data_IF_163746546215
#
_entry.id   IF_163746546215
#
_cell.length_a   1.000
_cell.length_b   1.000
_cell.length_c   1.000
_cell.angle_alpha   90.00
_cell.angle_beta   90.00
_cell.angle_gamma   90.00
#
_symmetry.space_group_name_H-M   'P 1'
#
loop_
_entity.id
_entity.type
_entity.pdbx_description
1 polymer ?
#
# COMPACT_ATOMS: atom_id res chain seq x y z
N UNK A 1 23.36 1.09 1.84
CA UNK A 1 23.21 1.05 3.09
C UNK A 1 23.54 -0.76 3.86
N UNK A 2 24.39 -1.08 4.77
CA UNK A 2 24.87 -1.72 5.60
C UNK A 2 23.61 -2.75 5.65
N UNK A 3 23.78 -3.66 5.91
CA UNK A 3 23.10 -4.76 6.50
C UNK A 3 23.53 -5.13 7.59
N UNK A 4 22.81 -5.13 8.92
CA UNK A 4 23.44 -5.40 10.35
C UNK A 4 22.81 -6.45 10.63
N UNK A 5 23.00 -7.67 11.63
CA UNK A 5 22.14 -8.61 12.37
C UNK A 5 22.58 -8.61 13.95
N UNK A 6 21.87 -9.22 14.90
CA UNK A 6 22.05 -8.98 16.44
C UNK A 6 23.59 -9.58 16.30
N UNK A 7 24.27 -8.79 17.80
CA UNK A 7 25.39 -9.24 17.89
C UNK A 7 25.36 -9.25 19.21
N UNK A 8 26.45 -9.83 20.32
CA UNK A 8 26.98 -9.72 21.63
C UNK A 8 27.48 -8.44 21.90
N UNK A 9 26.85 -6.75 22.23
CA UNK A 9 27.06 -6.67 22.74
C UNK A 9 27.14 -5.51 23.82
N UNK A 10 28.29 -5.32 24.71
CA UNK A 10 28.10 -4.93 25.44
C UNK A 10 27.58 -3.22 25.74
N UNK A 11 26.76 -3.05 26.49
CA UNK A 11 25.74 -1.68 26.83
C UNK A 11 26.65 -1.05 27.36
N UNK A 12 27.39 -1.51 28.43
CA UNK A 12 28.12 0.08 29.61
C UNK A 12 29.64 0.04 28.93
N UNK A 13 30.10 -0.86 28.52
CA UNK A 13 31.66 -0.78 27.46
C UNK A 13 31.63 -0.95 26.26
N UNK A 14 30.55 -1.60 25.96
CA UNK A 14 30.63 -1.50 23.79
C UNK A 14 31.69 -2.47 23.57
N UNK A 15 32.06 -3.57 24.37
CA UNK A 15 32.91 -4.96 24.25
C UNK A 15 32.08 -5.33 22.83
N UNK A 16 32.58 -6.12 22.16
CA UNK A 16 31.91 -6.88 21.00
C UNK A 16 32.24 -8.48 21.09
N UNK A 17 31.22 -9.29 20.50
CA UNK A 17 31.67 -10.86 21.44
C UNK A 17 31.16 -11.48 19.94
N UNK A 18 32.12 -12.69 19.67
CA UNK A 18 31.37 -13.65 18.91
C UNK A 18 30.29 -14.58 19.18
N UNK A 19 29.05 -14.81 18.42
CA UNK A 19 28.52 -14.92 18.72
C UNK A 19 28.12 -16.30 18.97
N UNK A 20 29.12 -16.94 18.55
CA UNK A 20 29.58 -18.76 19.52
C UNK A 20 30.29 -18.48 20.82
N UNK A 21 30.62 -17.59 21.31
CA UNK A 21 31.80 -17.66 22.39
C UNK A 21 31.58 -15.60 23.58
N UNK A 22 30.14 -16.32 23.99
CA UNK A 22 29.42 -15.47 24.86
C UNK A 22 28.78 -16.28 25.68
N UNK A 23 28.94 -15.54 26.92
CA UNK A 23 27.69 -15.80 28.40
C UNK A 23 27.00 -14.67 28.18
N UNK A 24 26.60 -14.78 29.98
CA UNK A 24 25.38 -14.02 30.75
C UNK A 24 25.60 -12.66 30.59
N UNK A 25 26.85 -12.63 31.36
CA UNK A 25 27.86 -11.40 31.76
C UNK A 25 28.78 -11.30 30.82
N UNK A 26 29.46 -9.75 30.35
CA UNK A 26 30.30 -9.16 29.95
C UNK A 26 31.57 -9.59 30.21
N UNK A 27 32.76 -10.13 29.55
CA UNK A 27 34.22 -10.64 30.17
C UNK A 27 34.28 -9.59 30.18
N UNK A 28 34.65 -8.24 29.55
CA UNK A 28 35.24 -7.41 30.08
C UNK A 28 35.17 -6.14 31.33
N UNK A 29 33.83 -6.25 31.73
CA UNK A 29 33.21 -5.11 32.81
C UNK A 29 32.57 -6.28 33.72
N UNK A 30 31.89 -6.91 33.62
CA UNK A 30 31.20 -8.06 34.70
C UNK A 30 29.71 -7.68 34.35
N UNK A 31 29.45 -6.54 33.49
CA UNK A 31 27.85 -6.65 33.44
C UNK A 31 26.70 -7.57 32.45
N UNK A 32 26.11 -7.45 32.78
CA UNK A 32 25.26 -8.38 31.71
C UNK A 32 25.23 -7.70 30.18
N UNK A 33 25.11 -9.01 29.46
CA UNK A 33 25.70 -8.96 28.18
C UNK A 33 24.32 -8.85 27.48
N UNK A 34 24.21 -8.05 26.40
CA UNK A 34 22.48 -7.96 25.94
C UNK A 34 23.07 -8.25 24.39
N UNK A 35 22.42 -8.08 23.41
CA UNK A 35 22.43 -8.09 21.59
C UNK A 35 22.08 -6.68 21.55
N UNK A 36 23.07 -6.53 20.21
CA UNK A 36 22.45 -5.45 19.58
C UNK A 36 22.74 -5.45 18.30
N UNK A 37 22.14 -4.57 17.95
CA UNK A 37 22.19 -4.80 16.41
C UNK A 37 23.42 -3.80 15.90
N UNK A 38 24.22 -4.90 14.95
CA UNK A 38 25.30 -4.77 14.51
C UNK A 38 25.93 -5.05 12.45
N UNK A 39 26.98 -4.19 12.59
CA UNK A 39 27.18 -4.52 10.89
C UNK A 39 27.58 -5.97 11.05
N UNK A 40 27.01 -7.06 9.75
CA UNK A 40 27.56 -8.39 8.97
C UNK A 40 28.96 -8.37 9.19
N UNK A 41 29.47 -9.28 10.34
CA UNK A 41 30.74 -9.28 9.66
C UNK A 41 31.49 -10.91 10.22
N UNK A 42 32.29 -11.79 9.84
CA UNK A 42 32.74 -12.58 10.18
C UNK A 42 33.54 -12.80 11.74
N UNK A 43 33.93 -11.32 12.22
CA UNK A 43 34.54 -11.37 13.27
C UNK A 43 33.46 -11.33 14.48
N UNK A 44 32.27 -11.39 14.52
CA UNK A 44 31.42 -10.92 15.53
C UNK A 44 30.06 -12.49 15.28
N UNK A 45 30.38 -13.05 14.07
CA UNK A 45 29.85 -14.27 13.43
C UNK A 45 28.61 -14.06 13.58
N UNK A 46 28.06 -13.15 12.75
CA UNK A 46 26.42 -12.61 12.72
C UNK A 46 25.95 -12.50 11.48
N UNK A 47 26.88 -13.20 10.62
CA UNK A 47 26.55 -13.24 9.10
C UNK A 47 25.56 -14.61 8.71
N UNK A 48 24.80 -13.95 8.09
CA UNK A 48 23.59 -14.63 7.78
C UNK A 48 23.85 -15.32 6.32
N UNK A 49 23.76 -16.84 6.00
CA UNK A 49 24.37 -17.40 4.71
C UNK A 49 23.12 -16.91 3.96
N UNK A 50 23.39 -16.28 2.64
CA UNK A 50 22.33 -16.44 1.04
C UNK A 50 22.07 -17.67 0.97
N UNK A 51 23.18 -18.51 0.69
CA UNK A 51 22.97 -19.94 0.37
C UNK A 51 21.33 -20.89 1.10
N UNK A 52 21.74 -20.88 2.63
CA UNK A 52 20.52 -21.05 3.54
C UNK A 52 19.15 -20.30 3.35
N UNK A 53 19.54 -19.21 3.48
CA UNK A 53 17.80 -18.95 3.23
C UNK A 53 17.64 -18.73 1.76
N UNK A 54 18.10 -18.96 0.46
CA UNK A 54 18.07 -19.50 -0.82
C UNK A 54 17.21 -20.71 -0.70
N UNK A 55 17.89 -21.74 -0.41
CA UNK A 55 17.28 -23.09 -0.26
C UNK A 55 16.08 -23.01 0.78
N UNK A 56 15.84 -22.46 1.67
CA UNK A 56 14.50 -22.10 2.47
C UNK A 56 13.37 -21.50 2.23
N UNK A 57 13.53 -20.17 1.68
CA UNK A 57 12.88 -19.52 1.44
C UNK A 57 12.25 -19.32 0.29
N UNK A 58 13.40 -19.68 -1.17
CA UNK A 58 13.54 -19.20 -2.25
C UNK A 58 14.12 -18.13 -2.90
N UNK A 59 14.67 -17.71 -3.78
CA UNK A 59 16.28 -17.06 -3.94
C UNK A 59 14.61 -15.31 -4.29
N UNK A 60 13.78 -15.67 -5.02
CA UNK A 60 12.41 -14.58 -5.32
C UNK A 60 11.91 -14.28 -3.54
N UNK A 61 11.92 -14.72 -2.69
CA UNK A 61 11.66 -13.97 -1.59
C UNK A 61 12.57 -13.61 -0.57
N UNK A 62 14.35 -14.19 -0.76
CA UNK A 62 15.17 -13.60 -0.68
C UNK A 62 15.00 -11.95 -0.97
N UNK A 63 15.07 -11.68 -2.54
CA UNK A 63 15.10 -10.91 -3.25
C UNK A 63 14.60 -9.69 -2.77
N UNK A 64 13.11 -10.21 -2.92
CA UNK A 64 11.79 -9.19 -2.18
C UNK A 64 12.04 -8.69 -1.32
N UNK A 65 12.53 -9.09 0.05
CA UNK A 65 13.01 -8.98 1.62
C UNK A 65 14.02 -8.15 1.71
N UNK A 66 15.17 -7.90 0.76
CA UNK A 66 16.10 -7.11 0.66
C UNK A 66 15.90 -5.90 0.17
N UNK A 67 15.03 -6.34 -1.57
CA UNK A 67 14.86 -4.52 -1.81
C UNK A 67 13.76 -3.76 -1.41
N UNK A 68 12.73 -4.56 -0.12
CA UNK A 68 11.56 -3.78 -0.02
C UNK A 68 12.43 -3.29 2.03
N UNK A 69 13.33 -3.91 2.14
CA UNK A 69 13.05 -3.60 3.60
C UNK A 69 13.86 -2.58 3.95
N UNK A 70 14.85 -1.70 3.32
CA UNK A 70 15.24 -0.62 3.35
C UNK A 70 15.83 0.25 1.77
N UNK A 71 15.76 1.54 1.87
CA UNK A 71 16.46 2.44 0.99
C UNK A 71 17.68 2.17 0.36
N UNK A 72 18.29 2.09 -0.82
CA UNK A 72 19.98 1.39 -0.78
C UNK A 72 20.62 2.31 0.06
N UNK A 73 20.41 3.64 0.43
CA UNK A 73 21.50 4.85 1.27
C UNK A 73 21.23 4.66 2.46
N UNK A 74 20.07 3.76 3.25
CA UNK A 74 19.94 3.34 4.69
C UNK A 74 20.35 2.28 5.30
N UNK A 75 20.52 1.96 6.21
CA UNK A 75 20.80 0.36 6.57
C UNK A 75 19.55 -0.48 7.09
N UNK A 76 19.74 -1.52 6.75
CA UNK A 76 18.85 -2.19 6.86
C UNK A 76 19.18 -3.38 8.43
N UNK A 77 17.94 -3.94 9.04
CA UNK A 77 18.36 -4.87 10.05
C UNK A 77 17.81 -6.38 9.49
N UNK A 78 18.75 -7.59 9.77
CA UNK A 78 18.53 -8.69 9.16
C UNK A 78 16.54 -8.97 10.36
N UNK A 79 16.02 -9.74 9.86
CA UNK A 79 14.58 -9.70 10.54
C UNK A 79 13.90 -11.33 10.07
N UNK A 80 13.93 -12.15 10.58
CA UNK A 80 13.81 -13.88 10.21
C UNK A 80 11.96 -13.43 10.10
N UNK A 81 11.50 -12.87 10.83
CA UNK A 81 9.91 -12.61 10.87
C UNK A 81 9.81 -11.77 9.25
N UNK A 82 10.64 -10.84 9.32
CA UNK A 82 10.09 -10.45 7.71
C UNK A 82 10.81 -10.48 6.97
N UNK A 83 11.28 -11.52 7.20
CA UNK A 83 11.67 -12.49 6.05
C UNK A 83 10.78 -13.33 6.02
N UNK A 84 9.81 -14.12 6.92
CA UNK A 84 8.54 -14.82 6.64
C UNK A 84 7.73 -14.02 5.91
N UNK A 85 6.99 -12.87 6.75
CA UNK A 85 6.42 -12.21 5.99
C UNK A 85 6.25 -11.78 4.42
N UNK A 86 8.01 -11.36 3.66
CA UNK A 86 8.31 -11.82 2.25
C UNK A 86 7.41 -12.73 1.72
N UNK A 87 7.86 -13.66 2.43
CA UNK A 87 7.76 -15.40 2.11
C UNK A 87 6.43 -15.57 1.51
N UNK A 88 4.96 -15.32 2.64
CA UNK A 88 3.76 -15.41 2.75
C UNK A 88 3.44 -14.34 1.36
N UNK A 89 3.69 -13.10 1.26
CA UNK A 89 3.48 -12.36 -0.13
C UNK A 89 3.91 -13.10 -0.88
N UNK A 90 5.12 -13.45 -1.68
CA UNK A 90 5.38 -14.63 -2.19
C UNK A 90 4.03 -15.01 -2.66
N UNK A 91 3.77 -16.04 -1.44
CA UNK A 91 2.79 -17.35 -1.84
C UNK A 91 1.13 -16.29 -2.05
N UNK A 92 0.91 -15.35 -1.11
CA UNK A 92 -0.26 -15.10 -1.84
C UNK A 92 -0.44 -14.28 -3.36
N UNK A 93 0.69 -13.86 -3.66
CA UNK A 93 0.47 -13.16 -5.31
C UNK A 93 0.59 -14.98 -5.95
N UNK A 94 1.29 -16.04 -5.90
CA UNK A 94 0.67 -17.14 -6.26
C UNK A 94 -0.62 -17.91 -6.46
N UNK A 95 -1.05 -17.60 -5.12
CA UNK A 95 -2.89 -18.18 -5.22
C UNK A 95 -3.57 -16.77 -5.75
N UNK A 96 -3.37 -15.64 -5.62
CA UNK A 96 -3.68 -14.95 -6.79
C UNK A 96 -3.68 -14.79 -8.47
N UNK A 97 -3.08 -15.41 -8.85
CA UNK A 97 -2.64 -16.01 -10.06
C UNK A 97 -3.75 -16.91 -10.31
N UNK A 98 -3.68 -18.10 -9.58
CA UNK A 98 -4.29 -19.47 -9.56
C UNK A 98 -5.97 -19.07 -9.61
N UNK A 99 -5.89 -18.14 -8.56
CA UNK A 99 -7.83 -17.63 -8.04
C UNK A 99 -8.13 -16.98 -9.71
N UNK A 100 -7.24 -16.15 -10.47
CA UNK A 100 -7.73 -15.48 -11.48
C UNK A 100 -8.52 -16.69 -12.45
N UNK A 101 -7.35 -17.86 -12.87
CA UNK A 101 -7.94 -19.09 -13.89
C UNK A 101 -9.11 -19.48 -13.67
N UNK A 102 -9.50 -19.73 -12.15
CA UNK A 102 -10.40 -20.09 -12.11
C UNK A 102 -11.99 -19.09 -12.24
N UNK A 103 -12.09 -17.93 -12.41
CA UNK A 103 -13.20 -16.64 -13.18
C UNK A 103 -13.53 -17.00 -13.67
N UNK A 104 -14.51 -16.73 -13.68
CA UNK A 104 -15.89 -16.97 -14.91
C UNK A 104 -16.10 -15.90 -15.78
N UNK A 105 -17.05 -15.88 -16.91
CA UNK A 105 -17.03 -14.69 -18.18
C UNK A 105 -18.68 -13.44 -17.09
N UNK A 106 -17.95 -12.95 -16.23
CA UNK A 106 -18.82 -12.77 -15.24
C UNK A 106 -18.66 -11.16 -15.23
N UNK A 107 -19.04 -10.17 -16.18
CA UNK A 107 -18.91 -8.43 -15.75
C UNK A 107 -19.42 -8.15 -14.69
N UNK A 108 -18.31 -7.16 -14.10
CA UNK A 108 -18.83 -6.63 -13.11
C UNK A 108 -18.84 -4.72 -12.34
N UNK A 109 -19.53 -4.18 -12.17
CA UNK A 109 -19.04 -2.78 -11.80
C UNK A 109 -17.55 -2.38 -11.15
N UNK A 110 -16.67 -3.67 -10.57
CA UNK A 110 -15.63 -3.16 -10.58
C UNK A 110 -13.99 -3.46 -11.55
N UNK A 111 -15.07 -4.03 -12.64
CA UNK A 111 -14.01 -4.28 -14.12
C UNK A 111 -13.23 -3.47 -13.85
N UNK A 112 -13.80 -1.84 -14.42
CA UNK A 112 -13.17 -0.36 -14.95
C UNK A 112 -12.91 -0.28 -13.41
N UNK A 113 -12.88 -0.68 -11.79
CA UNK A 113 -12.24 0.08 -11.06
C UNK A 113 -10.35 -1.10 -11.01
N UNK A 114 -10.86 -1.90 -11.21
CA UNK A 114 -9.04 -2.63 -11.29
C UNK A 114 -8.62 -2.25 -12.41
N UNK A 115 -9.46 -1.96 -13.59
CA UNK A 115 -8.23 -1.69 -14.66
C UNK A 115 -7.82 -0.16 -14.37
N UNK A 116 -9.14 0.69 -14.08
CA UNK A 116 -8.12 2.18 -13.37
C UNK A 116 -6.82 2.02 -12.41
N UNK A 117 -6.92 0.76 -11.27
CA UNK A 117 -6.08 0.89 -9.89
C UNK A 117 -4.54 0.19 -11.10
N UNK A 118 -4.85 -1.03 -11.78
CA UNK A 118 -3.63 -1.04 -12.83
C UNK A 118 -2.80 0.27 -13.27
N UNK A 119 -3.81 0.72 -13.62
CA UNK A 119 -3.11 2.34 -14.68
C UNK A 119 -2.40 2.61 -13.92
N UNK A 120 -3.28 3.14 -13.03
CA UNK A 120 -2.91 4.08 -11.68
C UNK A 120 -1.65 3.76 -11.10
N UNK A 121 -0.94 2.57 -10.52
CA UNK A 121 -0.74 1.73 -9.91
C UNK A 121 0.81 1.42 -10.80
N UNK A 122 0.34 1.53 -12.03
CA UNK A 122 1.48 1.32 -13.29
C UNK A 122 2.16 2.68 -13.46
N UNK A 123 1.40 3.72 -13.37
CA UNK A 123 1.97 4.97 -13.35
C UNK A 123 3.31 5.37 -12.61
N UNK A 124 2.52 5.08 -11.12
CA UNK A 124 3.07 5.44 -9.69
C UNK A 124 4.44 4.18 -9.70
N UNK A 125 4.55 3.42 -10.01
CA UNK A 125 5.93 2.09 -10.34
C UNK A 125 6.95 2.26 -10.89
N UNK A 126 6.35 2.96 -12.29
CA UNK A 126 7.34 3.54 -13.60
C UNK A 126 8.12 4.77 -12.70
N UNK A 127 7.15 6.03 -12.37
CA UNK A 127 8.19 7.01 -11.61
C UNK A 127 8.81 6.46 -10.17
N UNK A 128 8.72 5.54 -9.93
CA UNK A 128 9.42 5.18 -8.61
C UNK A 128 10.55 4.17 -9.54
N UNK A 129 10.28 3.35 -10.30
CA UNK A 129 11.84 2.77 -11.01
C UNK A 129 12.23 3.44 -11.78
N UNK A 130 12.16 4.92 -12.28
CA UNK A 130 12.88 5.78 -13.34
C UNK A 130 13.34 6.48 -12.31
N UNK A 131 12.95 6.57 -10.76
CA UNK A 131 13.96 7.35 -10.38
C UNK A 131 15.01 6.68 -9.39
N UNK A 132 14.91 5.06 -9.32
CA UNK A 132 15.79 4.34 -8.38
C UNK A 132 15.16 3.60 -7.33
N UNK A 133 14.10 4.64 -6.85
CA UNK A 133 13.19 4.46 -5.19
C UNK A 133 13.00 2.21 -5.76
N UNK A 134 13.45 1.97 -5.06
CA UNK A 134 13.65 0.88 -5.30
C UNK A 134 12.19 0.06 -4.14
N UNK A 135 12.51 0.58 -3.23
CA UNK A 135 11.31 0.11 -2.02
C UNK A 135 10.14 0.33 -2.40
N UNK A 136 9.86 1.77 -2.85
CA UNK A 136 8.74 2.29 -3.33
C UNK A 136 8.00 1.35 -4.89
N UNK A 137 8.72 1.04 -5.35
CA UNK A 137 8.22 0.59 -6.87
C UNK A 137 7.83 -1.41 -6.23
N UNK A 138 8.75 -1.20 -5.26
CA UNK A 138 8.21 -3.17 -4.83
C UNK A 138 7.18 -2.97 -4.16
N UNK A 139 6.95 -1.87 -2.90
CA UNK A 139 5.47 -1.62 -2.58
C UNK A 139 5.09 -1.72 -3.75
N UNK A 140 4.12 -1.12 -4.76
CA UNK A 140 3.36 -1.32 -5.46
C UNK A 140 3.18 -2.36 -6.34
N UNK A 141 4.17 -3.08 -6.53
CA UNK A 141 4.41 -4.08 -7.34
C UNK A 141 4.19 -5.65 -6.56
N UNK A 142 3.82 -5.59 -5.38
CA UNK A 142 4.06 -6.73 -4.24
C UNK A 142 2.96 -6.50 -3.58
N UNK A 143 2.73 -5.33 -3.08
CA UNK A 143 1.70 -5.02 -1.90
C UNK A 143 0.27 -4.30 -2.43
N UNK A 144 0.59 -3.20 -2.86
CA UNK A 144 -0.60 -2.57 -3.77
C UNK A 144 -1.82 -3.33 -4.65
N UNK A 145 -1.10 -3.73 -5.69
CA UNK A 145 -1.28 -4.65 -6.99
C UNK A 145 -2.49 -5.99 -5.60
N UNK A 146 -1.71 -6.49 -4.98
CA UNK A 146 -1.99 -7.80 -4.47
C UNK A 146 -3.64 -7.23 -3.60
N UNK A 147 -3.29 -6.36 -2.47
CA UNK A 147 -4.52 -5.48 -2.58
C UNK A 147 -5.84 -5.11 -3.05
N UNK A 148 -5.32 -4.57 -3.92
CA UNK A 148 -5.98 -4.49 -4.97
C UNK A 148 -6.83 -5.20 -5.80
N UNK A 149 -6.56 -6.53 -6.20
CA UNK A 149 -6.90 -7.63 -6.22
C UNK A 149 -7.81 -7.91 -5.50
N UNK A 150 -7.54 -8.82 -4.41
CA UNK A 150 -8.24 -8.75 -2.82
C UNK A 150 -9.39 -8.01 -2.91
N UNK A 151 -9.39 -6.50 -2.74
CA UNK A 151 -10.76 -5.65 -2.82
C UNK A 151 -11.70 -6.20 -4.13
N UNK A 152 -11.09 -6.47 -5.09
CA UNK A 152 -11.87 -6.56 -6.33
C UNK A 152 -12.45 -8.03 -5.91
N UNK A 153 -11.43 -9.07 -5.85
CA UNK A 153 -12.71 -10.46 -5.58
C UNK A 153 -13.52 -10.34 -4.22
N UNK A 154 -13.13 -9.45 -3.26
CA UNK A 154 -13.75 -9.36 -1.73
C UNK A 154 -15.50 -8.42 -2.42
N UNK A 155 -15.32 -8.04 -3.54
CA UNK A 155 -16.51 -6.75 -3.95
C UNK A 155 -17.35 -7.62 -4.73
N UNK A 156 -16.71 -8.70 -5.37
CA UNK A 156 -17.97 -9.84 -6.46
C UNK A 156 -17.33 -9.63 -7.17
N UNK A 157 -16.21 -8.84 -8.10
CA UNK A 157 -15.29 -8.84 -9.13
C UNK A 157 -14.85 -10.66 -9.58
N UNK A 158 -15.34 -10.82 -10.48
CA UNK A 158 -15.03 -12.45 -11.04
C UNK A 158 -14.99 -12.68 -12.37
N UNK A 159 -14.92 -11.62 -13.02
CA UNK A 159 -14.55 -11.07 -14.83
C UNK A 159 -13.22 -12.02 -15.30
N UNK A 160 -13.20 -12.74 -15.99
CA UNK A 160 -11.74 -13.81 -16.37
C UNK A 160 -10.79 -12.87 -17.48
N UNK A 161 -11.56 -11.77 -18.43
CA UNK A 161 -11.26 -10.81 -18.83
C UNK A 161 -10.64 -9.73 -18.38
N UNK A 162 -10.92 -9.29 -17.37
CA UNK A 162 -10.58 -7.81 -16.79
C UNK A 162 -9.52 -8.86 -15.71
N UNK A 163 -9.44 -10.02 -15.33
CA UNK A 163 -8.44 -10.67 -14.45
C UNK A 163 -7.47 -10.70 -15.17
N UNK A 164 -7.73 -11.44 -16.63
CA UNK A 164 -6.33 -11.63 -17.67
C UNK A 164 -5.82 -10.29 -17.74
N UNK A 165 -6.34 -9.21 -17.98
CA UNK A 165 -5.68 -8.07 -18.36
C UNK A 165 -5.04 -7.08 -17.35
N UNK A 166 -5.76 -7.62 -16.26
CA UNK A 166 -4.89 -6.94 -14.71
C UNK A 166 -3.71 -7.72 -14.18
N UNK A 167 -3.41 -9.43 -15.05
CA UNK A 167 -2.52 -9.99 -14.67
C UNK A 167 -1.44 -9.75 -15.88
N UNK A 168 -1.74 -9.14 -16.76
CA UNK A 168 -0.64 -9.30 -18.06
C UNK A 168 -0.20 -7.76 -17.76
N UNK A 169 -0.99 -6.79 -17.47
CA UNK A 169 -0.39 -5.88 -17.14
C UNK A 169 0.64 -5.66 -15.23
N UNK A 170 -0.08 -6.89 -14.44
CA UNK A 170 1.12 -6.60 -13.68
C UNK A 170 2.32 -7.47 -12.97
N UNK A 171 2.04 -9.00 -13.83
CA UNK A 171 3.28 -9.73 -13.57
C UNK A 171 4.64 -9.12 -14.00
N UNK A 172 4.63 -8.01 -15.19
CA UNK A 172 5.82 -8.05 -15.44
C UNK A 172 6.56 -6.24 -14.58
N UNK A 173 5.81 -6.37 -13.51
CA UNK A 173 5.97 -5.46 -12.43
C UNK A 173 6.60 -6.00 -11.36
N UNK A 174 6.41 -7.69 -11.28
CA UNK A 174 7.00 -8.14 -10.19
C UNK A 174 8.77 -8.63 -10.69
N UNK A 175 8.73 -8.71 -11.59
CA UNK A 175 10.42 -9.23 -12.42
C UNK A 175 11.52 -8.66 -11.90
N UNK A 176 11.50 -7.02 -11.93
CA UNK A 176 13.10 -6.67 -10.90
C UNK A 176 12.92 -6.86 -9.03
N UNK A 177 11.74 -7.57 -8.77
CA UNK A 177 12.46 -8.19 -7.68
C UNK A 177 12.08 -9.50 -7.78
N UNK A 178 11.18 -9.97 -8.47
CA UNK A 178 10.82 -11.51 -7.85
C UNK A 178 10.94 -12.50 -9.42
N UNK A 179 11.63 -12.12 -10.41
CA UNK A 179 11.90 -12.77 -11.45
C UNK A 179 11.58 -14.03 -11.98
N UNK A 180 11.66 -15.11 -10.96
CA UNK A 180 11.49 -16.35 -11.32
C UNK A 180 9.85 -16.62 -11.20
N UNK A 181 9.03 -16.23 -10.56
CA UNK A 181 7.54 -16.47 -10.39
C UNK A 181 7.59 -15.38 -11.19
N UNK A 182 7.87 -14.55 -11.41
CA UNK A 182 7.21 -13.58 -12.72
C UNK A 182 7.24 -14.28 -14.50
N UNK A 183 8.52 -15.21 -14.46
CA UNK A 183 8.49 -15.47 -15.48
C UNK A 183 7.63 -17.20 -15.92
N UNK A 184 7.68 -17.51 -15.03
CA UNK A 184 6.58 -18.20 -14.53
C UNK A 184 5.36 -18.10 -14.92
N UNK A 185 4.82 -17.35 -14.32
CA UNK A 185 3.44 -16.81 -14.66
C UNK A 185 3.05 -15.91 -16.15
N UNK A 186 4.30 -15.95 -16.66
CA UNK A 186 4.44 -15.28 -17.90
C UNK A 186 4.07 -16.04 -18.61
N UNK A 187 4.77 -17.13 -18.57
CA UNK A 187 4.50 -18.41 -19.51
C UNK A 187 3.46 -19.17 -19.21
N UNK A 188 2.61 -19.27 -18.07
CA UNK A 188 1.37 -20.09 -17.56
C UNK A 188 0.48 -19.36 -18.69
N UNK A 189 0.61 -17.59 -19.06
CA UNK A 189 -0.29 -16.61 -19.15
C UNK A 189 0.13 -16.68 -20.95
N UNK A 190 0.93 -17.44 -21.55
CA UNK A 190 1.10 -17.41 -22.71
C UNK A 190 1.97 -17.15 -23.58
N UNK A 191 2.98 -16.60 -22.63
CA UNK A 191 4.34 -15.26 -22.92
C UNK A 191 4.96 -16.71 -23.65
N UNK A 192 5.53 -16.07 -24.80
CA UNK A 192 5.99 -16.80 -25.98
C UNK A 192 7.80 -16.67 -25.79
N UNK A 193 7.90 -15.68 -25.22
CA UNK A 193 9.24 -14.92 -25.21
C UNK A 193 9.87 -15.26 -23.66
N UNK A 194 10.64 -14.81 -22.99
CA UNK A 194 11.68 -14.26 -21.72
C UNK A 194 10.56 -12.86 -21.45
N UNK A 195 10.22 -13.19 -19.95
CA UNK A 195 9.21 -11.61 -19.64
C UNK A 195 10.31 -10.60 -19.95
N UNK A 196 12.17 -11.13 -19.49
CA UNK A 196 12.63 -9.86 -19.72
C UNK A 196 12.78 -9.18 -20.91
N UNK A 197 12.53 -9.71 -21.87
CA UNK A 197 12.43 -9.15 -23.60
C UNK A 197 11.13 -8.20 -23.57
N UNK A 198 10.07 -8.18 -22.81
CA UNK A 198 8.90 -7.69 -22.82
C UNK A 198 8.97 -6.54 -22.67
N UNK A 199 8.38 -5.17 -23.53
CA UNK A 199 8.18 -3.86 -23.16
C UNK A 199 7.22 -3.50 -22.70
N UNK A 200 6.90 -3.07 -21.54
CA UNK A 200 5.47 -2.78 -20.59
C UNK A 200 5.20 -1.38 -21.79
N UNK A 201 3.70 -1.92 -22.30
CA UNK A 201 3.10 -0.23 -23.35
C UNK A 201 2.89 0.73 -22.16
N UNK A 202 3.33 1.65 -23.16
CA UNK A 202 3.28 3.08 -22.82
C UNK A 202 1.93 3.75 -22.51
N UNK A 203 1.42 4.09 -21.35
CA UNK A 203 0.37 4.43 -20.31
C UNK A 203 -0.27 5.51 -20.48
N UNK A 204 0.32 6.42 -21.48
CA UNK A 204 0.11 7.86 -21.60
C UNK A 204 -0.71 8.46 -21.44
N UNK A 205 -1.27 7.60 -22.98
CA UNK A 205 -3.01 7.46 -23.37
C UNK A 205 -4.07 7.11 -22.70
N UNK A 206 -3.94 6.51 -21.53
CA UNK A 206 -4.93 5.95 -20.71
C UNK A 206 -5.17 6.51 -20.13
N UNK A 207 -6.42 7.27 -20.41
CA UNK A 207 -6.87 8.01 -18.98
C UNK A 207 -7.41 7.15 -17.71
N UNK A 208 -7.17 7.43 -16.74
CA UNK A 208 -7.67 6.99 -15.68
C UNK A 208 -8.81 7.80 -14.98
N UNK A 209 -9.93 6.70 -14.94
CA UNK A 209 -11.26 7.25 -14.92
C UNK A 209 -11.66 7.35 -13.20
N UNK A 210 -10.73 8.74 -12.89
CA UNK A 210 -10.69 9.45 -11.39
C UNK A 210 -11.98 9.12 -10.24
N UNK A 211 -13.16 9.14 -10.93
CA UNK A 211 -14.66 9.40 -10.58
C UNK A 211 -14.95 7.81 -9.94
N UNK A 212 -14.30 6.63 -11.03
CA UNK A 212 -14.44 5.27 -10.04
C UNK A 212 -13.26 5.25 -9.23
N UNK A 213 -12.12 5.67 -9.02
CA UNK A 213 -11.53 5.28 -7.85
C UNK A 213 -11.94 6.09 -7.03
N UNK A 214 -12.60 7.37 -7.01
CA UNK A 214 -12.72 8.08 -5.59
C UNK A 214 -14.06 7.23 -4.90
N UNK A 215 -14.75 6.63 -5.75
CA UNK A 215 -16.03 6.06 -5.38
C UNK A 215 -15.73 4.99 -4.20
N UNK A 216 -15.11 4.00 -4.45
CA UNK A 216 -14.29 2.79 -3.95
C UNK A 216 -13.32 3.40 -2.99
N UNK A 217 -12.70 4.62 -3.05
CA UNK A 217 -11.56 5.06 -2.12
C UNK A 217 -12.50 5.76 -0.66
N UNK A 218 -13.83 6.27 -0.92
CA UNK A 218 -14.43 6.59 -0.11
C UNK A 218 -15.12 5.25 0.74
N UNK A 219 -15.55 4.16 -0.30
CA UNK A 219 -16.15 2.93 0.57
C UNK A 219 -15.42 2.36 1.43
N UNK A 220 -13.86 2.78 1.00
CA UNK A 220 -12.98 2.15 1.82
C UNK A 220 -13.25 2.68 2.87
N UNK A 221 -12.71 4.45 2.98
CA UNK A 221 -12.97 4.80 4.37
C UNK A 221 -13.74 4.74 5.11
N UNK A 222 -14.95 4.96 4.41
CA UNK A 222 -16.40 4.23 5.52
C UNK A 222 -16.27 2.79 6.06
N UNK A 223 -15.88 2.38 5.64
CA UNK A 223 -15.41 0.61 5.97
C UNK A 223 -14.39 0.93 7.11
N UNK A 224 -13.29 1.40 7.04
CA UNK A 224 -12.25 1.42 7.75
C UNK A 224 -12.60 2.26 9.06
N UNK A 225 -13.32 3.76 9.16
CA UNK A 225 -14.27 4.18 9.92
C UNK A 225 -14.83 3.44 11.00
N UNK A 226 -15.48 2.84 10.39
CA UNK A 226 -16.95 1.52 10.83
C UNK A 226 -15.83 0.84 11.57
N UNK A 227 -14.91 -0.37 11.17
CA UNK A 227 -14.09 -0.76 11.97
C UNK A 227 -13.46 -0.08 13.17
N UNK A 228 -12.61 0.95 12.80
CA UNK A 228 -12.41 1.95 14.33
C UNK A 228 -13.43 2.15 15.42
N UNK A 229 -14.48 2.32 14.99
CA UNK A 229 -15.18 2.79 15.98
C UNK A 229 -16.33 1.77 16.73
N UNK A 230 -16.07 0.42 16.19
CA UNK A 230 -16.66 -1.05 16.63
C UNK A 230 -15.22 -1.38 17.60
N UNK A 231 -13.95 -1.29 17.12
CA UNK A 231 -12.98 -1.68 17.94
C UNK A 231 -12.95 -0.31 19.47
N UNK A 232 -13.04 0.73 19.21
CA UNK A 232 -13.43 1.63 19.99
C UNK A 232 -14.66 1.15 20.87
N UNK A 233 -15.88 0.63 20.60
CA UNK A 233 -16.88 0.49 21.39
C UNK A 233 -17.01 -0.41 21.91
N UNK A 234 -16.06 -1.85 21.65
CA UNK A 234 -15.81 -2.89 22.17
C UNK A 234 -15.19 -2.77 23.44
N UNK A 235 -14.68 -1.72 23.39
CA UNK A 235 -13.40 -1.34 25.10
C UNK A 235 -14.40 -0.89 25.92
N UNK A 236 -15.72 -0.42 25.79
CA UNK A 236 -16.49 0.24 26.51
C UNK A 236 -17.80 -0.85 27.17
N UNK A 237 -17.67 -1.71 25.79
CA UNK A 237 -19.17 -2.61 26.49
C UNK A 237 -18.89 -3.58 26.27
N UNK A 238 -19.33 -4.11 27.39
CA UNK A 238 -19.61 -6.10 27.50
C UNK A 238 -20.22 -6.88 26.73
N UNK A 239 -21.28 -6.35 26.26
CA UNK A 239 -22.32 -7.00 25.12
C UNK A 239 -21.79 -6.31 23.47
N UNK A 240 -21.52 -7.60 22.87
CA UNK A 240 -20.95 -7.30 21.47
C UNK A 240 -22.15 -6.07 20.70
N UNK A 241 -21.19 -5.69 19.59
CA UNK A 241 -22.33 -4.85 18.81
C UNK A 241 -23.01 -5.17 17.86
N UNK A 242 -23.99 -5.55 17.81
CA UNK A 242 -25.12 -5.44 17.14
C UNK A 242 -25.67 -4.63 15.65
N UNK A 243 -25.52 -3.43 15.75
CA UNK A 243 -26.18 -2.76 15.01
C UNK A 243 -24.88 -1.62 14.74
N UNK A 244 -24.85 -1.36 13.38
CA UNK A 244 -24.26 -0.07 13.09
C UNK A 244 -24.85 0.87 12.07
N UNK A 245 -25.08 2.40 12.63
CA UNK A 245 -25.85 3.06 11.53
C UNK A 245 -25.08 4.17 10.87
N UNK A 246 -24.99 4.58 9.91
CA UNK A 246 -24.19 4.80 8.84
C UNK A 246 -25.43 5.85 8.45
N UNK A 247 -25.27 7.04 9.31
CA UNK A 247 -26.01 8.76 8.68
C UNK A 247 -24.87 9.47 7.69
N UNK A 248 -25.68 9.48 6.70
CA UNK A 248 -25.33 10.14 5.27
C UNK A 248 -25.39 11.86 5.39
N UNK A 249 -24.53 12.46 4.89
CA UNK A 249 -25.38 13.83 4.51
C UNK A 249 -26.22 14.11 4.31
N UNK A 250 -26.79 15.42 4.44
CA UNK A 250 -28.22 16.03 3.78
C UNK A 250 -27.84 16.49 2.41
N UNK A 251 -28.73 15.98 1.16
CA UNK A 251 -28.38 16.44 0.10
C UNK A 251 -27.56 17.56 -0.30
N UNK A 252 -27.96 18.86 0.83
CA UNK A 252 -27.60 19.80 0.36
C UNK A 252 -26.25 20.24 0.63
N UNK A 253 -25.61 19.14 1.61
CA UNK A 253 -23.94 19.13 1.81
C UNK A 253 -23.44 19.02 0.68
N UNK A 254 -23.97 17.53 -0.23
CA UNK A 254 -23.50 17.27 -1.45
C UNK A 254 -23.45 18.44 -2.47
N UNK A 255 -24.20 19.09 -1.99
CA UNK A 255 -24.39 20.22 -3.20
C UNK A 255 -23.42 21.56 -3.24
N UNK A 256 -23.62 21.79 -1.67
CA UNK A 256 -22.35 22.94 -1.15
C UNK A 256 -21.28 22.46 -1.73
N UNK A 257 -20.61 21.13 -1.46
CA UNK A 257 -19.85 20.70 -1.22
C UNK A 257 -19.03 20.49 -2.96
N UNK A 258 -20.11 19.94 -4.29
CA UNK A 258 -19.88 20.08 -5.40
C UNK A 258 -19.77 21.91 -6.05
N UNK A 259 -20.65 22.50 -5.66
CA UNK A 259 -20.28 24.04 -6.30
C UNK A 259 -18.77 24.41 -5.18
N UNK A 260 -18.39 24.30 -4.26
CA UNK A 260 -17.31 25.00 -3.94
C UNK A 260 -16.18 24.21 -4.38
N UNK A 261 -16.30 22.84 -5.42
CA UNK A 261 -14.65 22.22 -5.63
C UNK A 261 -15.40 22.92 -7.14
N UNK A 262 -16.69 22.60 -7.99
CA UNK A 262 -16.12 23.65 -9.29
C UNK A 262 -15.28 24.89 -9.11
N UNK A 263 -16.32 26.10 -8.30
CA UNK A 263 -15.47 27.02 -7.67
C UNK A 263 -13.85 27.16 -7.86
N UNK A 264 -13.49 26.08 -7.25
CA UNK A 264 -12.04 26.27 -6.87
C UNK A 264 -11.38 25.38 -8.26
N UNK A 265 -12.38 24.92 -9.30
CA UNK A 265 -11.25 24.51 -10.67
C UNK A 265 -11.36 25.62 -11.46
N UNK A 266 -12.20 27.18 -10.89
CA UNK A 266 -12.45 28.08 -11.99
C UNK A 266 -12.05 29.14 -11.20
N UNK A 267 -10.90 28.73 -10.05
CA UNK A 267 -9.60 29.82 -9.54
C UNK A 267 -10.57 30.82 -8.78
N UNK A 268 -11.95 30.61 -7.64
CA UNK A 268 -12.56 31.32 -7.26
C UNK A 268 -11.68 31.96 -5.90
N UNK A 269 -11.80 33.18 -5.91
CA UNK A 269 -11.52 33.61 -4.72
C UNK A 269 -12.39 33.77 -3.56
N UNK A 270 -12.56 32.28 -2.53
CA UNK A 270 -12.93 31.98 -1.87
C UNK A 270 -12.71 33.09 -0.54
N UNK A 271 -12.00 33.69 -0.58
CA UNK A 271 -11.93 34.86 0.77
C UNK A 271 -12.52 35.85 0.47
N UNK A 272 -12.42 36.53 -0.78
CA UNK A 272 -12.69 37.63 -1.04
C UNK A 272 -14.35 37.60 -1.62
N UNK A 273 -14.93 37.27 -1.70
CA UNK A 273 -16.24 36.50 -2.73
C UNK A 273 -16.98 35.12 -1.48
N UNK A 274 -16.48 34.06 -1.22
CA UNK A 274 -16.97 33.35 -0.57
C UNK A 274 -18.24 33.59 0.03
N UNK A 275 -18.24 34.46 1.07
CA UNK A 275 -19.42 34.80 1.84
C UNK A 275 -20.56 35.28 1.00
N UNK A 276 -20.13 36.31 0.27
CA UNK A 276 -21.29 36.59 -0.68
C UNK A 276 -21.97 35.88 -1.70
N UNK A 277 -21.10 34.78 -2.15
CA UNK A 277 -21.65 34.03 -3.09
C UNK A 277 -22.41 32.60 -2.23
N UNK A 278 -21.94 32.39 -1.09
CA UNK A 278 -22.45 31.49 0.05
C UNK A 278 -24.24 31.92 0.35
N UNK A 279 -24.43 33.03 0.64
CA UNK A 279 -25.50 34.03 0.31
C UNK A 279 -26.63 33.98 -0.51
N UNK A 280 -26.20 33.82 -1.89
CA UNK A 280 -26.41 33.74 -2.99
C UNK A 280 -27.46 32.22 -2.85
N UNK A 281 -26.49 31.53 -2.54
CA UNK A 281 -27.40 29.84 -3.05
C UNK A 281 -28.46 29.83 -2.07
N UNK A 282 -29.53 29.46 -2.79
CA UNK A 282 -30.82 29.06 -2.73
C UNK A 282 -31.14 28.37 -1.82
N UNK A 283 -30.46 27.81 -1.17
CA UNK A 283 -30.68 26.68 0.27
C UNK A 283 -30.43 27.75 1.09
N UNK A 284 -29.97 28.49 1.01
CA UNK A 284 -29.41 30.13 1.97
C UNK A 284 -30.81 30.54 2.48
N UNK A 285 -31.54 30.40 1.97
CA UNK A 285 -33.07 30.60 2.07
C UNK A 285 -33.78 30.09 3.31
N UNK A 286 -33.27 28.90 3.76
CA UNK A 286 -33.73 28.53 4.93
C UNK A 286 -33.00 28.88 6.15
N UNK A 287 -33.32 29.61 6.82
CA UNK A 287 -33.45 30.39 8.17
C UNK A 287 -32.83 29.11 9.47
N UNK A 288 -33.65 28.28 9.22
CA UNK A 288 -32.50 27.28 9.82
C UNK A 288 -31.50 27.02 10.30
N UNK A 289 -31.41 26.47 8.55
CA UNK A 289 -30.00 26.05 8.51
C UNK A 289 -28.43 26.47 8.21
N UNK A 290 -28.99 28.08 8.16
CA UNK A 290 -28.04 29.33 7.72
C UNK A 290 -26.72 28.90 8.64
N UNK A 291 -26.89 29.05 9.50
CA UNK A 291 -25.37 28.91 10.37
C UNK A 291 -24.41 27.84 10.01
N UNK A 292 -25.36 26.26 10.01
CA UNK A 292 -24.94 25.29 10.07
C UNK A 292 -24.17 25.10 8.08
N UNK A 293 -25.16 25.86 6.99
CA UNK A 293 -24.27 25.85 5.80
C UNK A 293 -22.93 26.94 5.88
N UNK A 294 -23.46 27.87 6.51
CA UNK A 294 -21.88 28.78 6.38
C UNK A 294 -21.18 27.87 7.41
N UNK A 295 -20.87 27.29 7.83
CA UNK A 295 -19.91 26.24 8.90
C UNK A 295 -19.32 25.59 7.57
N UNK A 296 -20.41 24.65 7.23
CA UNK A 296 -20.23 23.89 5.95
C UNK A 296 -18.91 24.32 5.11
N UNK A 297 -19.41 25.68 4.63
CA UNK A 297 -19.00 26.45 3.42
C UNK A 297 -17.49 26.61 4.01
N UNK A 298 -17.60 27.38 4.81
CA UNK A 298 -16.21 27.69 5.65
C UNK A 298 -15.24 26.34 5.70
N UNK A 299 -15.48 25.68 6.06
CA UNK A 299 -14.84 24.02 6.72
C UNK A 299 -14.58 23.73 4.90
N UNK A 300 -15.67 23.45 3.80
CA UNK A 300 -14.80 23.18 2.82
C UNK A 300 -13.66 23.71 1.91
N UNK A 301 -14.04 25.44 2.36
CA UNK A 301 -12.64 26.22 1.60
C UNK A 301 -11.81 26.57 2.39
N UNK A 302 -11.21 26.43 3.39
CA UNK A 302 -10.22 26.40 4.34
C UNK A 302 -9.47 25.19 3.90
N UNK A 303 -10.20 23.90 3.90
CA UNK A 303 -8.65 23.28 3.08
C UNK A 303 -8.06 22.95 1.99
N UNK A 304 -8.76 24.22 1.09
CA UNK A 304 -7.92 24.12 -0.24
C UNK A 304 -6.80 24.85 -0.20
N UNK A 305 -6.52 25.17 0.75
CA UNK A 305 -4.92 26.47 0.91
C UNK A 305 -3.59 25.29 1.05
N UNK A 306 -4.27 23.88 1.14
CA UNK A 306 -2.56 23.40 1.90
C UNK A 306 -2.28 22.52 0.97
N UNK A 307 -2.49 22.76 -0.53
CA UNK A 307 -2.20 21.79 -1.56
C UNK A 307 -1.11 22.66 -2.97
N UNK A 308 -0.92 23.40 -2.94
CA UNK A 308 -0.16 24.12 -3.79
C UNK A 308 1.16 24.41 -2.73
#
# INVERSE_FOLDING_TARGET
GMLNAPAPICADCNAEYHVDNFGDDCPTCGKPLGTRSAKMGKSLGNTVSPEDMVDRYGADTVRLFILFGANPEAGMDWSDSALEANHRQVYAIIDAVGSAQAMDDSPSPMDDWLIARLRANQSTWREAMGNVSLREGVMVSHFEMLADWNWYCRRGGCDRTTARAFFDGWIPMLAPATPHIAEEFWHQMGGQRLLAEHVLPDITDSTVDAHVLAREAYLRNVIASARNLRGLAERYTESGISRAVIQTAPAWKSELARDALLLDSEGFDFKARGQAHVQSLTIFENEALRGEIFQTWMALTSGTKKKR
#
